data_IF_759009690693
#
_entry.id   IF_759009690693
#
_cell.length_a   1.000
_cell.length_b   1.000
_cell.length_c   1.000
_cell.angle_alpha   90.00
_cell.angle_beta   90.00
_cell.angle_gamma   90.00
#
_symmetry.space_group_name_H-M   'P 1'
#
loop_
_entity.id
_entity.type
_entity.pdbx_description
1 polymer ?
#
# COMPACT_ATOMS: atom_id res chain seq x y z
N UNK A 1 -50.43 5.20 60.06
CA UNK A 1 -50.16 4.53 58.60
C UNK A 1 -50.44 5.07 57.63
N UNK A 2 -49.41 6.01 56.90
CA UNK A 2 -48.61 5.69 56.20
C UNK A 2 -49.00 5.15 54.36
N UNK A 3 -48.64 6.12 53.19
CA UNK A 3 -49.11 5.75 52.07
C UNK A 3 -48.16 5.47 51.68
N UNK A 4 -48.11 4.38 50.35
CA UNK A 4 -47.36 4.30 49.68
C UNK A 4 -47.45 4.85 48.61
N UNK A 5 -46.34 5.64 47.81
CA UNK A 5 -46.08 6.58 46.94
C UNK A 5 -45.54 5.49 45.37
N UNK A 6 -45.80 5.23 44.50
CA UNK A 6 -45.36 4.39 43.32
C UNK A 6 -44.42 5.39 43.00
N UNK A 7 -43.05 5.06 42.55
CA UNK A 7 -42.02 5.70 41.35
C UNK A 7 -41.81 4.89 40.33
N UNK A 8 -42.07 5.86 39.48
CA UNK A 8 -42.36 4.99 38.56
C UNK A 8 -40.68 5.52 38.06
N UNK A 9 -40.04 4.42 37.46
CA UNK A 9 -38.29 4.98 37.25
C UNK A 9 -38.12 4.59 35.90
N UNK A 10 -38.57 5.41 35.18
CA UNK A 10 -37.79 5.40 33.63
C UNK A 10 -36.23 5.46 33.47
N UNK A 11 -35.96 3.64 32.84
CA UNK A 11 -34.35 3.82 32.79
C UNK A 11 -34.40 4.34 31.34
N UNK A 12 -33.75 5.52 31.23
CA UNK A 12 -33.48 6.35 29.76
C UNK A 12 -32.33 5.13 29.45
N UNK A 13 -32.08 4.32 28.74
CA UNK A 13 -31.38 3.48 28.25
C UNK A 13 -30.42 4.57 27.20
N UNK A 14 -29.69 5.05 27.49
CA UNK A 14 -28.36 5.72 26.83
C UNK A 14 -28.09 4.59 25.92
N UNK A 15 -28.22 4.18 24.49
CA UNK A 15 -27.61 3.81 23.80
C UNK A 15 -26.43 4.00 23.81
N UNK A 16 -25.44 3.78 24.12
CA UNK A 16 -23.71 4.50 23.80
C UNK A 16 -24.04 3.92 22.58
N UNK A 17 -23.76 4.79 21.37
CA UNK A 17 -23.86 4.64 19.60
C UNK A 17 -21.88 4.10 19.70
N UNK A 18 -22.21 2.74 19.28
CA UNK A 18 -21.06 2.02 18.48
C UNK A 18 -20.15 3.01 17.85
N UNK A 19 -19.11 4.28 18.34
CA UNK A 19 -17.87 4.54 17.38
C UNK A 19 -17.58 3.51 16.89
N UNK A 20 -17.74 3.47 15.61
CA UNK A 20 -16.85 2.34 14.79
C UNK A 20 -15.42 3.32 14.10
N UNK A 21 -14.33 3.02 15.22
CA UNK A 21 -13.23 3.64 14.46
C UNK A 21 -12.97 3.53 13.46
N UNK A 22 -12.94 4.10 12.37
CA UNK A 22 -12.29 3.82 11.07
C UNK A 22 -11.21 4.39 11.18
N UNK A 23 -10.69 3.35 10.71
CA UNK A 23 -9.20 3.83 10.32
C UNK A 23 -8.60 4.48 9.28
N UNK A 24 -8.07 5.17 8.93
CA UNK A 24 -7.30 6.26 7.98
C UNK A 24 -6.16 6.33 8.17
N UNK A 25 -5.37 6.42 7.04
CA UNK A 25 -3.61 6.66 6.95
C UNK A 25 -2.97 6.59 5.23
N UNK A 26 -1.96 7.24 5.25
CA UNK A 26 -1.44 7.13 3.83
C UNK A 26 -0.26 5.43 3.77
N UNK A 27 -0.22 4.81 3.15
CA UNK A 27 0.67 4.19 2.83
C UNK A 27 1.12 3.68 1.23
N UNK A 28 2.34 3.59 1.31
CA UNK A 28 2.77 3.05 0.08
C UNK A 28 2.03 1.86 -0.53
N UNK A 29 1.97 2.18 -2.27
CA UNK A 29 0.80 1.41 -2.91
C UNK A 29 0.65 -0.29 -2.71
N UNK A 30 2.21 -0.78 -2.17
CA UNK A 30 2.50 -2.21 -2.51
C UNK A 30 3.59 -2.62 -0.87
N UNK A 31 3.76 -3.53 -1.14
CA UNK A 31 5.32 -4.44 -0.37
C UNK A 31 6.28 -3.58 -1.25
N UNK A 32 7.22 -2.90 -0.58
CA UNK A 32 7.97 -1.65 -1.52
C UNK A 32 9.56 -1.90 -1.05
N UNK A 33 10.15 -2.08 -1.75
CA UNK A 33 11.75 -1.92 -2.25
C UNK A 33 12.43 -0.89 -2.70
N UNK A 34 13.36 -0.30 -2.01
CA UNK A 34 14.48 0.69 -2.36
C UNK A 34 14.61 0.49 -3.57
N UNK A 35 15.26 1.51 -4.36
CA UNK A 35 15.71 1.12 -5.91
C UNK A 35 17.18 0.60 -5.86
N UNK A 36 17.77 1.09 -4.44
CA UNK A 36 19.36 0.53 -4.52
C UNK A 36 19.14 -0.83 -3.90
N UNK A 37 18.58 -1.26 -2.99
CA UNK A 37 18.51 -2.67 -2.82
C UNK A 37 17.58 -3.53 -3.75
N UNK A 38 16.77 -3.36 -4.71
CA UNK A 38 16.03 -4.06 -5.79
C UNK A 38 17.88 -4.54 -6.50
N UNK A 39 18.76 -2.88 -6.93
CA UNK A 39 19.62 -3.45 -7.96
C UNK A 39 21.14 -4.42 -7.55
N UNK A 40 20.93 -4.56 -6.18
CA UNK A 40 21.93 -5.26 -5.78
C UNK A 40 21.61 -6.57 -4.84
N UNK A 41 20.19 -6.87 -5.11
CA UNK A 41 19.88 -7.66 -4.68
C UNK A 41 20.23 -9.47 -5.16
N UNK A 42 20.29 -9.94 -4.94
CA UNK A 42 20.99 -11.56 -5.22
C UNK A 42 20.43 -12.68 -5.09
N UNK A 43 19.11 -12.53 -4.13
CA UNK A 43 18.31 -13.63 -3.73
C UNK A 43 16.27 -13.10 -3.74
N UNK A 44 15.72 -13.99 -4.01
CA UNK A 44 14.39 -13.67 -3.73
C UNK A 44 13.80 -12.92 -2.49
N UNK A 45 14.75 -13.50 -1.29
CA UNK A 45 14.03 -12.82 -0.02
C UNK A 45 15.16 -11.79 -0.08
N UNK A 46 16.08 -11.04 -0.83
CA UNK A 46 16.23 -9.70 -0.58
C UNK A 46 15.33 -8.73 -1.61
N UNK A 47 13.90 -9.42 -2.40
CA UNK A 47 13.31 -8.81 -2.77
C UNK A 47 11.59 -8.60 -1.68
N UNK A 48 12.27 -9.78 -0.81
CA UNK A 48 10.73 -10.04 -0.17
C UNK A 48 11.26 -10.86 1.42
N UNK A 49 11.71 -9.78 2.56
CA UNK A 49 12.33 -11.19 3.33
C UNK A 49 11.02 -11.47 4.26
N UNK A 50 10.07 -11.88 4.06
CA UNK A 50 9.16 -12.64 4.08
C UNK A 50 8.64 -13.90 3.56
N UNK A 51 9.78 -14.15 2.21
CA UNK A 51 9.01 -15.28 1.62
C UNK A 51 9.53 -16.52 2.18
N UNK A 52 8.31 -17.27 2.30
CA UNK A 52 8.71 -18.25 2.93
C UNK A 52 9.26 -19.75 2.59
N UNK A 53 10.53 -19.44 2.12
CA UNK A 53 11.68 -20.34 1.76
C UNK A 53 11.57 -21.52 2.31
N UNK A 54 11.12 -21.72 3.89
CA UNK A 54 11.11 -23.38 4.11
C UNK A 54 9.71 -24.34 3.79
N UNK A 55 9.09 -23.34 2.78
CA UNK A 55 7.99 -24.10 2.41
C UNK A 55 8.45 -24.91 0.98
N UNK A 56 9.51 -24.73 0.70
CA UNK A 56 9.96 -25.17 -0.94
C UNK A 56 10.97 -26.64 -0.65
N UNK A 57 10.70 -27.57 -1.10
CA UNK A 57 11.33 -28.84 -1.27
C UNK A 57 12.49 -28.66 -2.69
N UNK A 58 11.93 -28.26 -3.25
CA UNK A 58 12.41 -28.02 -4.96
C UNK A 58 12.08 -27.32 -5.66
N UNK A 59 12.88 -26.22 -6.30
CA UNK A 59 12.44 -25.18 -6.90
C UNK A 59 12.12 -25.93 -8.49
N UNK A 60 11.47 -25.53 -9.39
CA UNK A 60 10.97 -25.67 -11.36
C UNK A 60 11.18 -24.52 -11.44
N UNK A 61 10.66 -23.11 -11.39
CA UNK A 61 11.33 -22.11 -12.05
C UNK A 61 11.01 -20.91 -10.91
N UNK A 62 11.50 -19.80 -11.05
CA UNK A 62 11.53 -18.45 -10.49
C UNK A 62 11.39 -17.23 -11.89
N UNK A 63 10.19 -17.05 -11.89
CA UNK A 63 9.95 -15.81 -13.35
C UNK A 63 9.71 -14.84 -12.33
N UNK A 64 10.56 -13.97 -13.19
CA UNK A 64 11.29 -12.70 -12.87
C UNK A 64 9.98 -11.83 -13.99
N UNK A 65 9.19 -10.73 -13.48
CA UNK A 65 8.61 -9.83 -14.39
C UNK A 65 8.91 -8.43 -14.00
N UNK A 66 9.20 -7.38 -14.48
CA UNK A 66 9.76 -6.00 -14.61
C UNK A 66 8.95 -5.25 -15.47
N UNK A 67 7.31 -4.51 -14.62
CA UNK A 67 6.63 -3.39 -15.37
C UNK A 67 7.48 -2.09 -15.48
N UNK A 68 7.89 -1.67 -16.42
CA UNK A 68 8.64 -0.57 -16.76
C UNK A 68 7.52 0.24 -18.02
N UNK A 69 7.10 1.54 -17.42
CA UNK A 69 6.67 2.46 -18.81
C UNK A 69 5.65 1.47 -19.30
N UNK A 70 4.76 0.37 -18.60
CA UNK A 70 3.85 0.00 -19.23
C UNK A 70 4.34 -1.63 -20.19
N UNK A 71 5.50 -1.98 -20.14
CA UNK A 71 6.51 -2.83 -21.03
C UNK A 71 7.09 -3.91 -19.78
N UNK A 72 6.16 -5.09 -20.32
CA UNK A 72 7.03 -6.25 -19.52
C UNK A 72 7.75 -7.30 -19.65
N UNK A 73 9.02 -6.62 -19.00
CA UNK A 73 10.44 -7.47 -19.32
C UNK A 73 10.46 -8.90 -18.24
N UNK A 74 10.74 -9.49 -18.69
CA UNK A 74 10.48 -11.12 -18.58
C UNK A 74 12.06 -11.91 -18.13
N UNK A 75 12.39 -12.36 -17.16
CA UNK A 75 13.69 -13.31 -17.18
C UNK A 75 13.17 -14.80 -16.30
N UNK A 76 14.05 -15.84 -16.02
CA UNK A 76 13.30 -16.94 -15.76
C UNK A 76 15.35 -17.34 -14.78
N UNK A 77 14.67 -17.97 -13.83
CA UNK A 77 15.70 -18.57 -12.94
C UNK A 77 15.22 -19.36 -12.52
N UNK A 78 16.31 -20.58 -11.90
CA UNK A 78 16.29 -21.88 -11.41
C UNK A 78 15.91 -21.99 -10.33
N UNK A 79 16.30 -21.21 -8.89
CA UNK A 79 16.16 -21.62 -7.82
C UNK A 79 16.28 -19.75 -7.34
N UNK A 80 16.34 -19.75 -5.79
CA UNK A 80 16.42 -18.69 -5.11
C UNK A 80 17.09 -17.54 -5.03
N UNK A 81 18.35 -18.15 -5.99
CA UNK A 81 19.60 -17.04 -6.43
C UNK A 81 18.45 -16.15 -7.90
N UNK A 82 19.13 -15.29 -7.77
CA UNK A 82 18.51 -14.64 -8.78
C UNK A 82 20.09 -14.37 -10.08
N UNK A 83 19.52 -15.43 -11.27
CA UNK A 83 19.70 -15.42 -12.51
C UNK A 83 20.35 -14.13 -12.89
N UNK A 84 22.16 -14.04 -13.58
CA UNK A 84 22.74 -12.60 -14.42
C UNK A 84 21.56 -11.66 -15.05
N UNK A 85 20.99 -12.24 -15.93
CA UNK A 85 19.18 -11.71 -16.55
C UNK A 85 18.49 -10.99 -15.78
N UNK A 86 18.29 -11.73 -14.71
CA UNK A 86 17.06 -11.04 -13.21
C UNK A 86 18.18 -9.87 -13.35
N UNK A 87 19.10 -10.25 -12.31
CA UNK A 87 19.19 -9.10 -11.67
C UNK A 87 19.92 -8.03 -12.75
N UNK A 88 20.41 -8.31 -14.02
CA UNK A 88 20.04 -7.11 -14.74
C UNK A 88 19.28 -6.17 -15.19
N UNK A 89 17.44 -7.11 -14.89
CA UNK A 89 16.66 -6.67 -15.06
C UNK A 89 16.86 -5.32 -14.01
N UNK A 90 16.85 -6.11 -12.35
CA UNK A 90 16.80 -5.41 -11.27
C UNK A 90 17.56 -4.21 -11.56
N UNK A 91 19.23 -4.32 -11.60
CA UNK A 91 19.83 -3.16 -11.91
C UNK A 91 19.06 -1.74 -12.56
N UNK A 92 18.43 -2.06 -13.88
CA UNK A 92 17.62 -1.20 -14.51
C UNK A 92 16.28 -0.16 -14.00
N UNK A 93 15.90 -1.04 -13.20
CA UNK A 93 14.27 -0.50 -12.48
C UNK A 93 14.62 0.90 -11.93
N UNK A 94 13.72 1.66 -12.10
CA UNK A 94 12.82 3.12 -11.33
C UNK A 94 12.59 2.99 -10.59
N UNK A 95 12.05 4.28 -10.00
CA UNK A 95 11.06 4.32 -9.16
C UNK A 95 9.75 4.20 -9.92
N UNK A 96 8.56 3.58 -8.86
CA UNK A 96 7.26 2.91 -10.00
C UNK A 96 7.29 1.73 -10.59
N UNK A 97 8.09 1.10 -10.89
CA UNK A 97 8.73 0.28 -11.27
C UNK A 97 7.81 -1.17 -10.75
N UNK A 98 7.36 -1.91 -10.84
CA UNK A 98 6.75 -3.25 -10.44
C UNK A 98 7.93 -4.28 -10.61
N UNK A 99 8.03 -5.27 -9.71
CA UNK A 99 8.93 -6.04 -9.52
C UNK A 99 8.08 -7.10 -8.93
N UNK A 100 7.49 -8.05 -10.35
CA UNK A 100 6.73 -9.64 -10.20
C UNK A 100 7.64 -10.50 -9.88
N UNK A 101 7.79 -11.99 -8.75
CA UNK A 101 8.49 -12.90 -9.16
C UNK A 101 7.29 -13.94 -8.70
N UNK A 102 7.11 -14.85 -9.72
CA UNK A 102 6.33 -15.98 -9.34
C UNK A 102 7.42 -17.40 -9.53
N UNK A 103 6.99 -17.88 -8.37
CA UNK A 103 8.39 -19.12 -8.27
C UNK A 103 7.30 -20.66 -8.36
N UNK A 104 7.42 -21.50 -9.16
CA UNK A 104 6.94 -22.66 -9.37
C UNK A 104 7.92 -23.78 -8.46
N UNK A 105 7.05 -24.52 -7.58
CA UNK A 105 8.38 -25.66 -6.46
C UNK A 105 7.40 -27.14 -6.44
N UNK A 106 8.14 -27.57 -5.87
CA UNK A 106 7.37 -28.81 -5.01
C UNK A 106 7.70 -28.06 -3.85
N UNK A 107 6.39 -28.93 -3.04
CA UNK A 107 6.17 -27.92 -1.51
C UNK A 107 7.18 -29.27 -0.60
N UNK A 108 7.66 -28.54 0.56
CA UNK A 108 8.26 -29.79 2.15
C UNK A 108 7.00 -30.31 2.42
N UNK A 109 6.52 -31.30 2.06
CA UNK A 109 5.33 -31.83 2.71
C UNK A 109 4.96 -33.58 2.65
N UNK A 110 4.04 -34.23 3.48
CA UNK A 110 3.65 -34.98 3.09
C UNK A 110 2.98 -35.45 2.15
N UNK A 111 2.75 -34.41 1.43
CA UNK A 111 1.09 -34.60 0.40
C UNK A 111 1.60 -35.56 -0.61
N UNK A 112 0.78 -35.55 -1.56
CA UNK A 112 1.68 -35.53 -3.07
C UNK A 112 2.28 -34.62 -3.58
N UNK A 113 2.80 -35.53 -4.34
CA UNK A 113 3.98 -34.48 -5.59
C UNK A 113 3.26 -33.83 -6.90
N UNK A 114 2.53 -31.99 -5.96
CA UNK A 114 2.13 -31.04 -7.02
C UNK A 114 2.78 -29.96 -6.92
N UNK A 115 3.50 -29.66 -8.33
CA UNK A 115 3.76 -27.93 -8.36
C UNK A 115 2.47 -26.99 -7.90
N UNK A 116 3.24 -26.14 -7.26
CA UNK A 116 2.77 -25.23 -6.61
C UNK A 116 3.17 -23.49 -7.13
N UNK A 117 2.69 -22.72 -6.77
CA UNK A 117 2.74 -21.50 -6.99
C UNK A 117 2.91 -20.30 -5.95
N UNK A 118 4.03 -19.94 -5.60
CA UNK A 118 4.18 -18.76 -4.69
C UNK A 118 4.46 -17.43 -5.47
N UNK A 119 3.49 -16.52 -5.57
CA UNK A 119 3.73 -15.08 -6.00
C UNK A 119 4.28 -13.58 -5.25
N UNK A 120 4.71 -13.15 -5.31
CA UNK A 120 4.68 -11.56 -5.06
C UNK A 120 5.03 -10.52 -6.14
N UNK A 121 4.40 -9.50 -5.61
CA UNK A 121 4.81 -8.37 -6.44
C UNK A 121 5.21 -6.77 -5.44
N UNK A 122 6.46 -6.38 -5.76
CA UNK A 122 7.13 -5.55 -4.89
C UNK A 122 7.25 -4.17 -5.77
N UNK A 123 7.12 -2.83 -5.06
CA UNK A 123 6.95 -1.86 -5.83
C UNK A 123 8.68 -0.80 -5.49
N UNK A 124 9.23 -0.89 -6.94
CA UNK A 124 10.19 0.08 -6.66
C UNK A 124 9.92 1.39 -5.99
N UNK A 125 10.62 1.63 -4.61
CA UNK A 125 10.89 3.19 -4.36
C UNK A 125 11.90 3.91 -4.28
N UNK A 126 11.67 5.32 -4.50
CA UNK A 126 12.94 5.61 -4.15
C UNK A 126 13.83 5.76 -2.66
N UNK A 127 14.81 6.28 -2.41
CA UNK A 127 15.87 6.00 -1.40
C UNK A 127 15.72 6.37 -0.18
N UNK A 128 15.15 7.53 -0.53
CA UNK A 128 14.02 8.61 0.70
C UNK A 128 12.81 9.17 0.00
N UNK A 129 11.91 8.56 1.07
CA UNK A 129 10.19 8.93 0.80
C UNK A 129 10.23 10.31 0.54
N UNK A 130 9.10 10.57 0.08
CA UNK A 130 8.23 11.68 0.19
C UNK A 130 7.78 11.82 1.40
N UNK A 131 7.79 13.27 2.02
CA UNK A 131 7.59 13.91 3.37
C UNK A 131 6.56 14.98 3.45
N UNK A 132 5.38 14.68 4.39
CA UNK A 132 4.47 15.59 4.29
C UNK A 132 4.95 17.02 5.12
N UNK A 133 4.50 17.90 4.61
CA UNK A 133 5.34 19.16 5.31
C UNK A 133 4.53 18.99 7.19
N UNK A 134 5.98 19.11 7.89
CA UNK A 134 5.72 18.81 9.11
C UNK A 134 5.98 17.16 9.57
N UNK A 135 6.02 16.57 9.05
CA UNK A 135 5.82 14.79 9.16
C UNK A 135 4.47 14.10 9.41
N UNK A 136 5.10 13.14 9.85
CA UNK A 136 3.59 12.11 10.15
C UNK A 136 2.35 12.54 11.09
N UNK A 137 3.19 13.61 11.82
CA UNK A 137 1.99 14.37 13.06
C UNK A 137 0.64 14.78 12.61
N UNK A 138 1.76 15.77 11.06
CA UNK A 138 0.82 16.89 10.75
C UNK A 138 0.16 15.95 9.60
N UNK A 139 1.20 15.02 8.94
CA UNK A 139 -0.57 14.22 7.54
C UNK A 139 -1.53 13.79 8.84
N UNK A 140 -1.50 13.11 9.68
CA UNK A 140 -2.24 12.47 10.57
C UNK A 140 -3.31 13.73 10.82
N UNK A 141 -2.49 14.74 11.19
CA UNK A 141 -3.97 15.80 11.40
C UNK A 141 -4.15 16.48 10.20
N UNK A 142 -4.05 16.21 9.39
CA UNK A 142 -4.46 17.11 8.28
C UNK A 142 -5.66 15.88 7.43
N UNK A 143 -5.36 14.80 7.34
CA UNK A 143 -6.29 13.73 6.86
C UNK A 143 -7.52 14.02 7.99
N UNK A 144 -7.32 14.05 9.03
CA UNK A 144 -8.55 14.22 10.12
C UNK A 144 -8.98 15.33 9.82
N UNK A 145 -8.64 16.19 9.70
CA UNK A 145 -9.47 17.90 10.17
C UNK A 145 -9.79 17.74 8.28
N UNK A 146 -9.21 17.64 7.43
CA UNK A 146 -9.50 18.25 5.63
C UNK A 146 -10.00 16.71 5.43
N UNK A 147 -10.12 15.48 5.43
CA UNK A 147 -10.81 14.33 5.05
C UNK A 147 -11.64 14.39 6.09
N UNK A 148 -11.50 13.22 6.94
CA UNK A 148 -12.49 12.61 8.44
C UNK A 148 -13.38 13.14 8.30
N UNK A 149 -13.25 14.29 9.18
CA UNK A 149 -14.40 15.07 9.81
C UNK A 149 -15.37 15.64 8.65
N UNK A 150 -15.22 16.35 7.40
CA UNK A 150 -15.71 16.70 6.85
C UNK A 150 -16.67 14.95 5.77
N UNK A 151 -16.10 14.42 5.33
CA UNK A 151 -16.46 13.05 5.31
C UNK A 151 -17.49 12.33 5.94
N UNK A 152 -17.16 12.78 7.44
CA UNK A 152 -18.18 11.99 7.93
C UNK A 152 -19.85 12.76 8.48
N UNK A 153 -19.82 14.14 7.14
CA UNK A 153 -21.22 14.77 7.14
C UNK A 153 -21.39 14.50 5.99
N UNK A 154 -21.05 13.80 5.12
CA UNK A 154 -21.28 13.53 3.70
C UNK A 154 -21.93 11.63 3.30
N UNK A 155 -21.00 10.84 4.28
CA UNK A 155 -21.84 9.76 4.51
C UNK A 155 -22.50 9.22 5.99
N UNK A 156 -23.44 8.13 5.65
CA UNK A 156 -24.01 7.85 6.29
C UNK A 156 -23.15 6.85 7.17
N UNK A 157 -23.47 5.98 8.34
CA UNK A 157 -22.60 4.88 9.15
C UNK A 157 -22.16 3.81 8.46
N UNK A 158 -22.82 3.74 7.33
CA UNK A 158 -22.37 2.51 6.04
C UNK A 158 -20.92 2.59 4.88
N UNK A 159 -19.71 3.53 5.35
CA UNK A 159 -18.87 3.97 5.14
C UNK A 159 -18.02 2.76 4.55
N UNK A 160 -17.92 2.00 3.27
CA UNK A 160 -17.62 1.28 2.63
C UNK A 160 -15.84 1.52 3.03
N UNK A 161 -14.99 0.91 2.84
CA UNK A 161 -13.40 0.90 2.51
C UNK A 161 -13.26 1.85 1.17
N UNK A 162 -12.55 2.38 1.40
CA UNK A 162 -12.25 3.66 -0.06
C UNK A 162 -10.61 3.27 0.38
N UNK A 163 -10.28 3.19 -1.16
CA UNK A 163 -9.15 3.08 -1.39
C UNK A 163 -8.66 4.15 -2.50
N UNK A 164 -8.01 5.34 -2.37
CA UNK A 164 -7.28 6.35 -3.57
C UNK A 164 -5.72 6.17 -3.92
N UNK A 165 -4.96 5.58 -4.68
CA UNK A 165 -3.94 5.59 -5.39
C UNK A 165 -3.77 7.46 -5.83
N UNK A 166 -2.55 7.87 -5.58
CA UNK A 166 -2.04 9.02 -6.27
C UNK A 166 -0.25 9.30 -6.19
N UNK A 167 0.57 10.24 -6.74
CA UNK A 167 1.82 10.32 -6.76
C UNK A 167 1.73 11.70 -6.11
N UNK A 168 3.02 11.49 -5.70
CA UNK A 168 3.72 12.42 -5.13
C UNK A 168 5.00 12.75 -6.42
N UNK A 169 4.81 14.41 -7.42
CA UNK A 169 5.77 14.48 -8.24
C UNK A 169 6.73 14.77 -8.01
N UNK A 170 7.72 15.18 -8.69
CA UNK A 170 9.55 15.92 -8.68
C UNK A 170 9.32 17.26 -7.82
N UNK A 171 8.15 17.73 -8.02
CA UNK A 171 8.08 18.95 -7.32
C UNK A 171 7.59 19.03 -5.90
N UNK A 172 7.28 17.88 -5.47
CA UNK A 172 6.35 17.55 -4.21
C UNK A 172 4.40 17.78 -4.79
N UNK A 173 4.20 18.01 -5.51
CA UNK A 173 3.07 18.41 -5.71
C UNK A 173 2.18 16.80 -5.93
N UNK A 174 0.74 16.81 -5.04
CA UNK A 174 -0.09 15.27 -5.40
C UNK A 174 0.03 15.83 -7.07
N UNK A 175 -0.43 14.74 -7.34
CA UNK A 175 -0.61 14.40 -9.11
C UNK A 175 -1.18 12.89 -9.00
N UNK A 176 -1.73 12.18 -10.43
CA UNK A 176 -2.61 10.83 -10.76
C UNK A 176 -3.52 10.50 -9.49
N UNK A 177 -3.93 11.64 -9.26
CA UNK A 177 -5.04 11.33 -7.97
C UNK A 177 -6.24 10.50 -8.59
N UNK A 178 -6.86 9.10 -8.41
CA UNK A 178 -7.24 8.08 -8.76
C UNK A 178 -8.27 6.97 -7.44
N UNK A 179 -9.35 6.95 -8.11
CA UNK A 179 -10.20 6.12 -6.94
C UNK A 179 -9.47 4.31 -7.47
N UNK A 180 -9.24 3.87 -6.61
CA UNK A 180 -9.11 2.12 -6.75
C UNK A 180 -10.40 1.60 -6.48
N UNK A 181 -10.78 2.12 -5.29
CA UNK A 181 -12.13 1.60 -4.48
C UNK A 181 -13.27 2.78 -3.93
N UNK A 182 -14.32 2.72 -4.14
CA UNK A 182 -15.19 3.72 -4.19
C UNK A 182 -16.03 3.19 -3.09
N UNK A 183 -16.76 4.93 -2.36
CA UNK A 183 -17.18 4.82 -1.69
C UNK A 183 -18.76 4.30 -1.84
N UNK A 184 -19.27 4.34 -2.49
CA UNK A 184 -20.72 3.90 -3.45
C UNK A 184 -21.52 5.27 -3.61
N UNK A 185 -21.33 6.41 -3.06
CA UNK A 185 -21.38 7.72 -2.80
C UNK A 185 -20.58 8.65 -3.37
N UNK A 186 -21.44 9.57 -5.11
CA UNK A 186 -20.50 10.03 -5.98
C UNK A 186 -20.01 11.14 -4.98
N UNK A 187 -21.03 12.44 -4.59
CA UNK A 187 -20.70 13.34 -3.73
C UNK A 187 -19.17 12.81 -2.44
N UNK A 188 -19.12 11.72 -2.42
CA UNK A 188 -18.18 11.69 -1.34
C UNK A 188 -16.36 11.37 -2.09
N UNK A 189 -16.91 10.50 -3.54
CA UNK A 189 -15.69 10.20 -3.96
C UNK A 189 -15.28 11.33 -4.98
N UNK A 190 -15.96 12.49 -5.08
CA UNK A 190 -15.76 13.64 -5.54
C UNK A 190 -14.80 14.16 -4.57
N UNK A 191 -15.35 14.56 -3.32
CA UNK A 191 -14.61 15.50 -2.18
C UNK A 191 -13.18 14.76 -2.05
N UNK A 192 -13.64 13.21 -1.65
CA UNK A 192 -12.17 12.95 -1.25
C UNK A 192 -10.71 13.08 -2.80
N UNK A 193 -11.61 12.79 -3.92
CA UNK A 193 -10.10 13.23 -5.09
C UNK A 193 -10.27 14.67 -4.85
N UNK A 194 -10.99 15.81 -4.21
CA UNK A 194 -10.36 17.01 -4.15
C UNK A 194 -9.68 17.14 -3.08
N UNK A 195 -10.45 16.83 -1.96
CA UNK A 195 -9.29 16.72 -0.76
C UNK A 195 -7.71 16.36 -0.69
N UNK A 196 -7.64 14.94 -1.56
CA UNK A 196 -6.06 14.96 -1.91
C UNK A 196 -5.26 15.54 -2.60
N UNK A 197 -5.93 16.17 -3.88
CA UNK A 197 -5.45 17.13 -4.52
C UNK A 197 -5.15 18.70 -3.40
N UNK A 198 -6.25 18.97 -2.66
CA UNK A 198 -6.01 19.93 -1.98
C UNK A 198 -4.43 19.75 -1.34
N UNK A 199 -4.03 18.79 -0.82
CA UNK A 199 -2.70 18.61 0.34
C UNK A 199 -1.20 19.49 -0.16
N UNK A 200 -1.26 19.70 0.79
CA UNK A 200 0.56 20.86 0.74
C UNK A 200 1.36 19.97 0.05
N UNK A 201 2.07 21.11 -0.67
CA UNK A 201 3.03 20.36 -1.40
C UNK A 201 4.27 19.77 -0.75
N UNK A 202 4.40 18.28 -0.93
CA UNK A 202 5.37 17.47 0.05
C UNK A 202 7.24 18.03 -0.51
N UNK A 203 7.91 17.48 0.35
CA UNK A 203 9.40 17.13 0.46
C UNK A 203 9.38 16.37 -1.07
N UNK A 204 9.47 16.41 -1.74
CA UNK A 204 9.64 15.29 -2.82
C UNK A 204 10.46 14.12 -2.55
N UNK A 205 10.35 12.78 -3.00
CA UNK A 205 11.16 11.54 -2.76
C UNK A 205 12.45 11.83 -2.92
N UNK A 206 13.35 11.48 -2.92
CA UNK A 206 14.71 11.23 -3.29
C UNK A 206 15.56 9.96 -4.30
N UNK A 207 16.02 9.96 -4.90
CA UNK A 207 16.92 8.68 -5.68
C UNK A 207 18.64 9.29 -4.38
N UNK A 208 19.07 7.98 -4.88
CA UNK A 208 20.45 7.97 -4.12
C UNK A 208 21.68 9.31 -4.67
N UNK A 209 21.31 10.12 -5.51
CA UNK A 209 22.12 11.16 -6.19
C UNK A 209 21.38 12.59 -5.64
N UNK A 210 20.34 12.05 -4.61
CA UNK A 210 19.65 13.10 -4.26
C UNK A 210 18.58 14.03 -5.42
N UNK A 211 18.64 13.86 -6.27
CA UNK A 211 17.29 14.49 -7.42
C UNK A 211 16.26 13.73 -7.13
N UNK A 212 15.40 14.49 -7.24
CA UNK A 212 13.88 13.87 -6.97
C UNK A 212 13.12 12.96 -8.22
N UNK A 213 12.67 11.85 -6.99
CA UNK A 213 12.21 11.38 -7.80
C UNK A 213 10.18 10.55 -7.95
N UNK A 214 9.47 10.34 -8.69
CA UNK A 214 8.00 10.26 -8.11
C UNK A 214 8.02 9.40 -7.07
N UNK A 215 6.94 9.20 -6.29
CA UNK A 215 6.46 8.45 -5.31
C UNK A 215 5.18 7.96 -5.12
N UNK A 216 4.93 6.74 -4.46
CA UNK A 216 2.99 6.19 -5.10
C UNK A 216 2.65 5.93 -3.82
N UNK A 217 1.73 6.60 -3.66
CA UNK A 217 0.82 6.25 -2.10
C UNK A 217 -0.93 5.95 -2.29
N UNK A 218 -1.36 5.24 -1.55
CA UNK A 218 -3.03 4.83 -1.39
C UNK A 218 -3.46 5.18 -0.13
N UNK A 219 -4.09 6.35 -0.29
CA UNK A 219 -4.87 6.67 0.97
C UNK A 219 -6.38 5.47 1.39
#
# INVERSE_FOLDING_TARGET
MKGILFLLIFIVTLSSGYTQNVGYGIVPINMSIKKESAGIAQTIMDLNQRFPQAWIREYISVDLTVTQDGKMLKSRGENEALSEDQQQLLRHCKSGDLIKVSVHYYPDNNLPKEIKELAFTVTVVPDVPAAFPGGEVALRKYLQTNIMEPLAKLVDDNLHEVRIAFQISRDGSVSDVRMVKNSYSEEANSFLVSAMKKMPDWSPALNKEGSPAPDQYQF
#
